data_IF_602808127958
#
_entry.id   IF_602808127958
#
_cell.length_a   1.000
_cell.length_b   1.000
_cell.length_c   1.000
_cell.angle_alpha   90.00
_cell.angle_beta   90.00
_cell.angle_gamma   90.00
#
_symmetry.space_group_name_H-M   'P 1'
#
loop_
_entity.id
_entity.type
_entity.pdbx_description
1 polymer ?
#
# COMPACT_ATOMS: atom_id res chain seq x y z
N UNK A 1 1.42 -1.52 -28.73
CA UNK A 1 0.28 -2.00 -27.95
C UNK A 1 0.30 -1.29 -26.53
N UNK A 2 1.27 -1.05 -25.46
CA UNK A 2 1.60 -0.74 -24.41
C UNK A 2 1.62 0.73 -24.14
N UNK A 3 1.46 1.89 -25.01
CA UNK A 3 1.74 3.14 -24.89
C UNK A 3 0.41 3.03 -24.59
N UNK A 4 -0.75 2.53 -25.15
CA UNK A 4 -2.05 3.20 -24.42
C UNK A 4 -2.63 2.60 -23.33
N UNK A 5 -1.90 1.76 -23.01
CA UNK A 5 -2.71 1.38 -21.35
C UNK A 5 -2.42 1.84 -20.03
N UNK A 6 -0.55 2.94 -20.30
CA UNK A 6 -0.16 3.57 -19.19
C UNK A 6 -0.47 4.75 -19.29
N UNK A 7 -0.72 5.41 -20.25
CA UNK A 7 -0.45 6.79 -20.80
C UNK A 7 -1.28 7.63 -19.54
N UNK A 8 -2.28 6.96 -18.98
CA UNK A 8 -2.74 8.04 -18.10
C UNK A 8 -2.30 8.19 -16.52
N UNK A 9 -2.13 6.51 -16.30
CA UNK A 9 -1.07 6.60 -14.68
C UNK A 9 0.51 7.47 -14.82
N UNK A 10 0.81 7.30 -16.13
CA UNK A 10 2.19 7.95 -16.51
C UNK A 10 2.24 9.63 -16.15
N UNK A 11 1.19 10.00 -17.09
CA UNK A 11 0.71 11.10 -17.46
C UNK A 11 -0.01 11.80 -15.53
N UNK A 12 -0.28 11.27 -14.79
CA UNK A 12 -1.01 11.29 -12.95
C UNK A 12 0.32 11.56 -12.10
N UNK A 13 1.53 10.68 -12.81
CA UNK A 13 2.67 10.44 -12.35
C UNK A 13 3.49 11.57 -12.34
N UNK A 14 3.49 12.43 -13.24
CA UNK A 14 4.09 13.16 -14.18
C UNK A 14 3.95 14.50 -13.62
N UNK A 15 2.67 14.93 -13.77
CA UNK A 15 1.62 15.42 -12.88
C UNK A 15 2.36 16.03 -11.08
N UNK A 16 2.43 14.76 -11.02
CA UNK A 16 2.37 14.58 -9.12
C UNK A 16 4.09 15.12 -9.22
N UNK A 17 5.08 14.67 -9.71
CA UNK A 17 6.29 15.02 -9.80
C UNK A 17 6.45 16.55 -9.80
N UNK A 18 5.58 16.89 -10.97
CA UNK A 18 6.19 18.91 -11.16
C UNK A 18 5.28 19.22 -9.83
N UNK A 19 4.05 18.83 -9.35
CA UNK A 19 3.31 19.70 -8.12
C UNK A 19 4.78 19.58 -6.71
N UNK A 20 5.40 18.50 -6.76
CA UNK A 20 6.22 17.78 -5.76
C UNK A 20 7.15 18.47 -5.76
N UNK A 21 8.23 19.02 -7.18
CA UNK A 21 9.09 19.98 -7.15
C UNK A 21 8.62 21.19 -6.62
N UNK A 22 7.41 22.02 -7.60
CA UNK A 22 6.64 23.02 -7.00
C UNK A 22 6.87 23.51 -5.33
N UNK A 23 6.58 22.52 -4.78
CA UNK A 23 5.72 22.56 -3.16
C UNK A 23 7.31 22.20 -2.84
N UNK A 24 8.27 21.36 -3.28
CA UNK A 24 9.34 21.16 -2.58
C UNK A 24 10.48 22.92 -2.94
N UNK A 25 10.28 23.76 -3.17
CA UNK A 25 11.05 24.81 -3.77
C UNK A 25 10.47 26.02 -3.19
N UNK A 26 8.94 26.08 -2.91
CA UNK A 26 8.42 27.03 -2.09
C UNK A 26 8.65 26.65 -0.62
N UNK A 27 8.92 25.21 -0.24
CA UNK A 27 8.98 24.88 1.20
C UNK A 27 10.76 25.32 1.27
N UNK A 28 11.48 25.21 0.65
CA UNK A 28 12.73 25.46 0.81
C UNK A 28 13.29 27.05 1.10
N UNK A 29 12.16 27.77 0.12
CA UNK A 29 12.09 29.23 0.59
C UNK A 29 11.50 29.61 1.65
N UNK A 30 10.54 29.32 2.48
CA UNK A 30 9.76 29.85 3.66
C UNK A 30 10.76 28.54 4.91
N UNK A 31 11.17 27.35 5.10
CA UNK A 31 11.53 26.79 5.56
C UNK A 31 13.36 26.34 5.71
N UNK A 32 13.99 27.22 5.14
CA UNK A 32 15.61 27.11 4.38
C UNK A 32 16.69 26.40 5.29
N UNK A 33 16.16 26.16 6.79
CA UNK A 33 17.19 25.53 7.85
C UNK A 33 16.76 24.75 8.87
N UNK A 34 15.36 23.90 7.70
CA UNK A 34 15.03 22.37 8.75
C UNK A 34 15.39 21.56 7.74
N UNK A 35 15.83 20.43 8.71
CA UNK A 35 16.28 18.99 7.98
C UNK A 35 15.48 18.43 8.72
N UNK A 36 14.57 17.54 7.34
CA UNK A 36 13.47 16.49 8.05
C UNK A 36 14.32 15.26 8.48
N UNK A 37 15.05 14.85 8.46
CA UNK A 37 15.82 13.45 8.81
C UNK A 37 17.41 13.25 8.74
N UNK A 38 17.93 13.27 9.85
CA UNK A 38 19.27 12.89 10.13
C UNK A 38 19.46 11.59 9.10
N UNK A 39 18.71 10.26 8.58
CA UNK A 39 19.00 9.42 7.88
C UNK A 39 19.36 10.14 6.33
N UNK A 40 19.02 11.49 5.69
CA UNK A 40 19.14 11.95 4.46
C UNK A 40 20.26 13.35 4.81
N UNK A 41 21.53 13.55 4.88
CA UNK A 41 22.42 14.08 4.88
C UNK A 41 22.51 15.37 3.93
N UNK A 42 21.03 15.73 3.52
CA UNK A 42 20.86 16.86 3.31
C UNK A 42 20.20 18.20 4.06
N UNK A 43 21.08 19.28 3.81
CA UNK A 43 20.57 20.57 4.74
C UNK A 43 19.23 21.60 3.89
N UNK A 44 18.33 20.46 3.26
CA UNK A 44 17.24 21.61 2.65
C UNK A 44 16.15 20.41 3.01
N UNK A 45 15.24 20.88 3.34
CA UNK A 45 13.85 20.67 3.60
C UNK A 45 12.81 20.11 2.34
N UNK A 46 13.16 21.62 1.29
CA UNK A 46 12.41 21.02 -0.35
C UNK A 46 13.22 19.86 -0.84
N UNK A 47 14.58 19.66 -1.00
CA UNK A 47 15.06 19.26 -1.60
C UNK A 47 14.90 17.18 -0.48
N UNK A 48 14.90 17.15 0.22
CA UNK A 48 14.50 15.88 0.89
C UNK A 48 13.01 15.42 1.08
N UNK A 49 12.12 16.57 0.53
CA UNK A 49 10.79 15.84 0.56
C UNK A 49 10.81 15.61 -1.35
N UNK A 50 11.20 16.30 -1.76
CA UNK A 50 11.25 15.90 -3.27
C UNK A 50 12.17 14.64 -3.90
N UNK A 51 13.07 14.42 -2.78
CA UNK A 51 13.67 12.92 -3.08
C UNK A 51 12.88 11.92 -1.95
N UNK A 52 12.18 12.17 -0.96
CA UNK A 52 11.41 11.45 -0.65
C UNK A 52 10.10 10.60 -1.18
N UNK A 53 9.05 11.78 -1.97
CA UNK A 53 8.26 11.54 -2.90
C UNK A 53 8.72 11.27 -3.67
N UNK A 54 9.22 11.98 -5.02
CA UNK A 54 9.52 11.33 -6.04
C UNK A 54 10.40 10.27 -6.25
N UNK A 55 11.35 9.48 -5.62
CA UNK A 55 12.20 8.87 -5.71
C UNK A 55 12.33 7.83 -4.48
N UNK A 56 12.16 8.38 -3.25
CA UNK A 56 11.80 6.94 -2.28
C UNK A 56 10.93 6.35 -2.13
N UNK A 57 9.81 6.80 -1.46
CA UNK A 57 8.43 6.08 -1.93
C UNK A 57 8.00 5.11 -3.06
N UNK A 58 8.40 5.73 -4.13
CA UNK A 58 8.00 5.09 -5.42
C UNK A 58 9.03 3.33 -5.49
N UNK A 59 10.57 4.03 -5.13
CA UNK A 59 11.28 3.16 -5.36
C UNK A 59 10.98 1.75 -3.94
N UNK A 60 10.59 2.21 -2.68
CA UNK A 60 10.46 1.67 -1.58
C UNK A 60 9.06 0.51 -2.04
N UNK A 61 7.97 1.32 -2.22
CA UNK A 61 6.40 0.67 -3.01
C UNK A 61 7.19 -0.78 -4.03
N UNK A 62 7.91 -0.43 -5.05
CA UNK A 62 8.80 -1.43 -6.07
C UNK A 62 9.21 -2.49 -5.42
N UNK A 63 10.22 -2.20 -4.42
CA UNK A 63 10.55 -3.14 -3.74
C UNK A 63 9.66 -4.39 -2.94
N UNK A 64 8.90 -3.39 -2.14
CA UNK A 64 7.12 -3.73 -1.44
C UNK A 64 6.82 -5.03 -2.36
N UNK A 65 6.29 -4.48 -3.69
CA UNK A 65 5.51 -5.39 -4.18
C UNK A 65 6.28 -6.20 -5.23
N UNK A 66 7.55 -6.03 -5.48
CA UNK A 66 8.14 -7.28 -5.77
C UNK A 66 8.61 -8.90 -4.86
N UNK A 67 9.12 -8.22 -2.97
CA UNK A 67 9.34 -9.02 -2.21
C UNK A 67 7.95 -9.39 -1.90
N UNK A 68 6.87 -9.44 -1.55
CA UNK A 68 5.22 -9.09 -0.95
C UNK A 68 5.25 -10.48 -2.30
N UNK A 69 5.12 -9.61 -3.46
CA UNK A 69 4.42 -10.79 -4.46
C UNK A 69 5.49 -12.35 -4.81
N UNK A 70 7.33 -12.24 -4.79
CA UNK A 70 8.21 -13.59 -4.67
C UNK A 70 7.77 -13.87 -3.70
N UNK A 71 7.89 -13.55 -2.55
CA UNK A 71 8.21 -14.48 -1.58
C UNK A 71 7.25 -14.51 -0.61
N UNK A 72 6.30 -13.23 -0.35
CA UNK A 72 5.29 -13.74 0.98
C UNK A 72 4.34 -14.26 0.26
N UNK A 73 4.01 -14.18 -0.85
CA UNK A 73 2.88 -14.67 -1.64
C UNK A 73 2.62 -16.18 -1.57
N UNK A 74 3.63 -16.63 -1.70
CA UNK A 74 3.75 -18.15 -1.85
C UNK A 74 3.84 -18.90 0.00
N UNK A 75 4.12 -18.29 0.47
CA UNK A 75 4.65 -18.37 1.97
C UNK A 75 2.70 -17.72 2.81
N UNK A 76 1.83 -16.56 2.38
CA UNK A 76 0.81 -16.80 2.38
C UNK A 76 -0.43 -17.77 1.90
N UNK A 77 0.04 -18.39 0.99
CA UNK A 77 -0.68 -19.69 0.19
C UNK A 77 -0.82 -20.87 1.18
N UNK A 78 0.95 -20.84 1.55
CA UNK A 78 1.12 -22.13 2.33
C UNK A 78 0.74 -21.93 3.54
N UNK A 79 0.40 -21.31 4.22
CA UNK A 79 -0.76 -20.72 5.24
C UNK A 79 -1.91 -20.77 4.91
N UNK A 80 -2.32 -20.42 4.48
CA UNK A 80 -3.86 -20.65 4.42
C UNK A 80 -4.26 -22.12 3.87
N UNK A 81 -3.17 -22.77 2.98
CA UNK A 81 -3.42 -24.01 3.07
C UNK A 81 -3.69 -25.07 4.62
N UNK A 82 -2.24 -24.57 5.12
CA UNK A 82 -1.99 -25.57 6.16
C UNK A 82 -2.98 -25.27 7.45
N UNK A 83 -3.85 -24.30 7.35
CA UNK A 83 -4.97 -24.09 8.44
C UNK A 83 -6.18 -24.36 8.18
N UNK A 84 -6.62 -24.42 7.07
CA UNK A 84 -8.30 -24.37 6.10
C UNK A 84 -7.73 -25.59 5.29
N UNK A 85 -6.77 -26.04 4.94
CA UNK A 85 -6.97 -26.90 3.91
C UNK A 85 -7.44 -28.48 3.86
N UNK A 86 -7.49 -29.11 5.13
CA UNK A 86 -8.44 -30.14 5.69
C UNK A 86 -9.92 -30.13 5.95
N UNK A 87 -10.39 -28.72 5.70
CA UNK A 87 -11.83 -27.96 5.62
C UNK A 87 -12.11 -27.40 4.14
N UNK A 88 -11.20 -27.12 3.52
CA UNK A 88 -12.19 -26.47 2.02
C UNK A 88 -10.80 -27.15 0.91
N UNK A 89 -11.56 -27.57 -0.29
CA UNK A 89 -11.07 -27.92 -1.63
C UNK A 89 -10.55 -26.69 -2.28
N UNK A 90 -9.31 -26.88 -3.03
CA UNK A 90 -8.65 -25.78 -3.97
C UNK A 90 -8.72 -25.87 -5.38
N UNK A 91 -8.34 -25.02 -5.82
CA UNK A 91 -8.37 -25.33 -7.46
C UNK A 91 -7.63 -23.96 -8.27
N UNK A 92 -7.52 -24.17 -9.34
CA UNK A 92 -7.22 -22.98 -10.31
C UNK A 92 -8.39 -22.94 -11.37
N UNK A 93 -8.44 -21.43 -11.54
CA UNK A 93 -9.97 -20.20 -12.40
C UNK A 93 -8.46 -19.94 -13.13
N UNK A 94 -9.25 -20.71 -15.06
CA UNK A 94 -8.01 -20.33 -15.75
C UNK A 94 -8.80 -19.21 -16.59
N UNK A 95 -9.55 -18.36 -16.17
CA UNK A 95 -10.20 -17.21 -16.93
C UNK A 95 -8.90 -16.19 -16.53
N UNK A 96 -8.98 -15.45 -18.08
CA UNK A 96 -8.15 -14.13 -17.60
C UNK A 96 -8.96 -13.09 -17.03
N UNK A 97 -8.33 -12.80 -15.78
CA UNK A 97 -9.15 -11.64 -15.03
C UNK A 97 -8.73 -10.17 -15.57
N UNK A 98 -9.82 -10.19 -16.72
CA UNK A 98 -9.61 -8.58 -17.54
C UNK A 98 -9.82 -7.60 -16.37
N UNK A 99 -9.13 -6.51 -16.37
CA UNK A 99 -9.15 -4.85 -15.86
C UNK A 99 -7.36 -4.85 -15.03
N UNK A 100 -7.04 -4.04 -15.37
CA UNK A 100 -6.37 -3.19 -14.54
C UNK A 100 -6.94 -2.13 -13.50
N UNK A 101 -6.82 -2.38 -12.05
CA UNK A 101 -7.65 -1.41 -11.38
C UNK A 101 -6.90 -0.92 -10.65
N UNK A 102 -5.55 -0.12 -10.87
CA UNK A 102 -4.77 0.28 -9.89
C UNK A 102 -5.05 0.99 -8.67
N UNK A 103 -6.16 2.01 -9.10
CA UNK A 103 -6.70 3.11 -7.85
C UNK A 103 -7.43 2.41 -6.71
N UNK A 104 -7.83 1.12 -7.04
CA UNK A 104 -8.86 0.82 -5.91
C UNK A 104 -7.79 -0.14 -4.98
N UNK A 105 -6.47 -0.57 -5.49
CA UNK A 105 -5.93 -1.55 -4.82
C UNK A 105 -4.62 -0.79 -4.44
N UNK A 106 -4.18 0.44 -4.92
CA UNK A 106 -3.03 1.14 -4.41
C UNK A 106 -3.60 2.10 -2.71
N UNK A 107 -5.16 2.72 -3.10
CA UNK A 107 -5.46 3.12 -1.98
C UNK A 107 -5.80 2.81 -0.38
N UNK A 108 -5.46 1.15 -0.52
CA UNK A 108 -5.42 0.83 0.89
C UNK A 108 -4.19 0.55 1.42
N UNK A 109 -2.99 0.01 0.29
CA UNK A 109 -1.99 0.26 0.96
C UNK A 109 -1.05 1.47 0.69
N UNK A 110 -1.91 2.75 0.77
CA UNK A 110 -1.55 4.15 1.04
C UNK A 110 -1.82 4.35 2.47
N UNK A 111 -3.13 3.87 2.58
CA UNK A 111 -3.51 4.23 4.08
C UNK A 111 -3.25 3.02 5.13
N UNK A 112 -2.61 2.08 4.86
CA UNK A 112 -1.79 1.30 5.76
C UNK A 112 -0.35 1.69 5.95
N UNK A 113 -0.02 2.34 4.59
CA UNK A 113 1.24 2.94 5.19
C UNK A 113 1.59 4.23 6.08
N UNK A 114 0.56 5.07 5.71
CA UNK A 114 0.08 5.91 6.94
C UNK A 114 -0.31 5.99 8.10
N UNK A 115 -1.09 4.61 7.79
CA UNK A 115 -1.44 4.03 9.38
C UNK A 115 -0.34 3.67 10.21
N UNK A 116 0.13 2.90 9.88
CA UNK A 116 1.63 1.97 10.35
C UNK A 116 2.57 3.39 10.52
N UNK A 117 2.93 4.35 9.58
CA UNK A 117 3.92 5.58 10.35
C UNK A 117 3.24 6.52 11.54
N UNK A 118 2.12 6.82 11.07
CA UNK A 118 1.47 7.49 12.54
C UNK A 118 1.52 6.77 13.73
N UNK A 119 0.94 5.12 14.06
CA UNK A 119 1.10 4.56 15.12
C UNK A 119 2.14 4.28 15.40
N UNK A 120 3.86 4.14 14.43
CA UNK A 120 5.22 4.19 14.98
C UNK A 120 5.83 5.37 15.60
N UNK A 121 5.08 6.71 15.12
CA UNK A 121 5.01 7.83 15.75
C UNK A 121 5.09 7.98 17.20
N UNK A 122 6.25 7.40 18.10
CA UNK A 122 6.11 7.14 19.42
C UNK A 122 7.02 8.02 19.83
N UNK A 123 7.03 8.67 21.21
CA UNK A 123 8.44 9.19 21.76
C UNK A 123 9.85 8.47 21.60
N UNK A 124 9.41 7.60 21.62
CA UNK A 124 10.97 7.05 21.36
C UNK A 124 11.23 6.38 20.66
N UNK A 125 10.70 6.31 19.11
CA UNK A 125 10.70 6.14 17.75
C UNK A 125 11.43 7.57 17.10
N UNK A 126 11.00 8.83 17.76
CA UNK A 126 10.96 10.85 17.28
C UNK A 126 12.71 10.71 18.13
N UNK A 127 12.59 9.92 19.43
CA UNK A 127 13.89 10.27 19.72
C UNK A 127 15.16 9.68 19.06
N UNK A 128 15.08 8.31 18.20
CA UNK A 128 16.01 7.91 17.46
C UNK A 128 16.36 8.48 16.42
N UNK A 129 15.08 9.55 15.65
CA UNK A 129 14.69 9.91 14.58
C UNK A 129 15.20 11.72 14.59
N UNK A 130 15.68 11.66 15.73
CA UNK A 130 15.90 13.67 15.63
C UNK A 130 17.15 13.54 16.81
N UNK A 131 16.94 12.73 17.58
CA UNK A 131 18.54 12.83 17.97
C UNK A 131 18.07 13.83 19.65
N UNK A 132 17.30 13.50 19.65
CA UNK A 132 17.05 14.94 21.22
C UNK A 132 15.59 14.22 21.59
N UNK A 133 15.16 15.05 23.06
CA UNK A 133 13.43 14.44 23.59
C UNK A 133 12.77 15.12 22.26
N UNK A 134 11.67 14.68 22.34
CA UNK A 134 10.50 14.94 21.21
C UNK A 134 10.09 16.33 22.03
N UNK A 135 10.07 17.90 21.72
CA UNK A 135 9.96 18.92 21.81
C UNK A 135 9.19 19.40 21.29
N UNK A 136 8.64 19.28 19.93
CA UNK A 136 8.30 20.01 18.97
C UNK A 136 6.93 19.29 17.92
N UNK A 137 6.07 19.64 17.32
CA UNK A 137 5.38 19.10 16.59
C UNK A 137 6.20 19.05 14.95
N UNK A 138 7.10 19.80 14.42
CA UNK A 138 8.12 19.24 13.39
C UNK A 138 8.94 17.92 13.76
N UNK A 139 9.21 17.59 14.92
CA UNK A 139 9.55 16.04 15.53
C UNK A 139 8.93 15.01 14.89
N UNK A 140 7.79 15.06 15.14
CA UNK A 140 6.65 14.22 15.06
C UNK A 140 6.28 14.02 13.93
N UNK A 141 6.17 15.48 12.78
CA UNK A 141 5.77 15.29 11.30
C UNK A 141 7.00 14.52 10.83
N UNK A 142 8.07 15.00 10.79
CA UNK A 142 9.50 14.75 10.34
C UNK A 142 9.92 13.36 10.69
N UNK A 143 9.48 12.64 11.77
CA UNK A 143 9.58 11.18 12.52
C UNK A 143 8.23 10.12 11.28
N UNK A 144 6.98 11.15 11.24
CA UNK A 144 6.03 10.58 10.53
C UNK A 144 6.16 10.29 9.05
N UNK A 145 7.17 11.19 8.41
CA UNK A 145 7.62 11.41 7.10
C UNK A 145 8.31 10.16 6.67
N UNK A 146 9.57 10.23 8.12
CA UNK A 146 10.92 9.37 7.36
C UNK A 146 10.42 8.09 7.45
N UNK A 147 9.30 7.70 8.90
CA UNK A 147 8.88 6.70 8.97
C UNK A 147 8.06 5.83 7.39
N UNK A 148 6.94 7.09 6.77
CA UNK A 148 6.36 6.46 5.33
C UNK A 148 7.09 6.26 4.02
N UNK A 149 8.54 6.19 4.24
CA UNK A 149 9.52 5.91 3.59
C UNK A 149 9.58 4.24 4.01
N UNK A 150 9.57 3.36 5.12
CA UNK A 150 9.90 2.19 5.06
C UNK A 150 8.51 2.02 5.16
N UNK A 151 7.27 2.14 5.50
CA UNK A 151 5.80 1.94 5.83
C UNK A 151 5.07 1.89 4.31
N UNK A 152 5.33 2.50 3.61
CA UNK A 152 4.77 2.75 1.99
C UNK A 152 5.34 1.08 1.60
N UNK A 153 6.68 0.77 1.83
CA UNK A 153 7.38 -0.78 1.55
C UNK A 153 6.92 -1.96 2.14
N UNK A 154 6.43 -1.64 3.33
CA UNK A 154 6.19 -2.73 4.22
C UNK A 154 4.76 -2.98 3.62
N UNK A 155 4.42 -1.81 3.28
CA UNK A 155 2.81 -1.91 2.98
C UNK A 155 2.40 -2.59 1.56
N UNK A 156 2.49 -2.10 0.58
CA UNK A 156 3.04 -2.74 -0.49
C UNK A 156 3.78 -4.03 -0.40
N UNK A 157 4.17 -4.49 0.04
CA UNK A 157 4.87 -6.17 0.39
C UNK A 157 3.19 -6.83 1.11
N UNK A 158 3.01 -6.48 1.83
CA UNK A 158 1.54 -7.10 2.28
C UNK A 158 0.37 -6.81 0.92
N UNK A 159 -0.16 -5.96 0.77
CA UNK A 159 -0.77 -6.10 -0.11
C UNK A 159 -0.48 -6.42 -1.36
N UNK A 160 0.63 -6.40 -1.88
CA UNK A 160 1.19 -7.29 -3.11
C UNK A 160 1.18 -8.67 -3.39
N UNK A 161 1.06 -9.30 -1.94
CA UNK A 161 1.09 -10.30 -1.69
C UNK A 161 -0.45 -11.45 -2.35
N UNK A 162 -1.18 -9.92 -1.75
CA UNK A 162 -2.90 -10.82 -2.02
C UNK A 162 -3.07 -10.36 -3.78
N UNK A 163 -2.43 -9.07 -4.21
CA UNK A 163 -2.62 -9.48 -5.72
C UNK A 163 -2.49 -10.28 -6.35
N UNK A 164 -0.77 -10.56 -5.96
CA UNK A 164 -0.23 -12.25 -6.88
C UNK A 164 -1.30 -12.46 -6.58
N UNK A 165 -1.87 -13.66 -5.20
CA UNK A 165 -2.86 -14.77 -4.82
C UNK A 165 -4.06 -14.80 -5.70
N UNK A 166 -4.35 -13.38 -5.75
CA UNK A 166 -5.76 -12.94 -6.45
C UNK A 166 -5.66 -13.37 -8.17
N UNK A 167 -5.00 -12.39 -8.97
CA UNK A 167 -4.20 -12.94 -10.06
C UNK A 167 -3.98 -14.41 -10.43
N UNK A 168 -3.23 -14.94 -9.37
CA UNK A 168 -3.00 -16.60 -10.12
C UNK A 168 -3.65 -17.41 -10.28
N UNK A 169 -5.63 -17.01 -9.89
CA UNK A 169 -6.92 -17.89 -9.80
C UNK A 169 -6.96 -18.54 -9.03
N UNK A 170 -5.74 -19.00 -7.81
CA UNK A 170 -6.01 -19.91 -6.79
C UNK A 170 -7.64 -19.38 -5.74
N UNK A 171 -8.79 -20.17 -5.81
CA UNK A 171 -9.53 -20.70 -5.32
C UNK A 171 -9.92 -21.74 -4.39
N UNK A 172 -10.46 -21.35 -3.72
CA UNK A 172 -11.04 -22.39 -2.25
C UNK A 172 -12.09 -22.44 -2.59
N UNK A 173 -12.81 -23.83 -2.16
CA UNK A 173 -14.11 -23.76 -1.57
C UNK A 173 -14.82 -24.38 -0.76
N UNK A 174 -15.43 -24.39 0.45
CA UNK A 174 -15.99 -25.02 1.26
C UNK A 174 -17.50 -25.97 1.19
N UNK A 175 -17.87 -26.27 -0.40
CA UNK A 175 -18.79 -27.45 -1.17
C UNK A 175 -19.06 -28.69 -0.63
N UNK A 176 -18.07 -29.31 -0.10
CA UNK A 176 -18.41 -30.82 0.21
C UNK A 176 -18.73 -30.99 2.10
N UNK A 177 -18.31 -29.65 2.65
CA UNK A 177 -18.98 -29.49 3.81
C UNK A 177 -20.61 -28.57 3.98
N UNK A 178 -20.56 -27.86 2.81
CA UNK A 178 -22.10 -27.16 2.58
C UNK A 178 -23.21 -28.40 2.19
N UNK A 179 -23.04 -28.93 1.61
CA UNK A 179 -23.38 -30.35 1.25
C UNK A 179 -23.62 -31.03 2.50
N UNK A 180 -23.09 -31.77 3.45
CA UNK A 180 -23.35 -31.91 5.10
C UNK A 180 -23.76 -31.05 6.14
N UNK A 181 -23.70 -29.89 5.92
CA UNK A 181 -24.10 -28.53 6.53
C UNK A 181 -25.10 -27.66 6.37
N UNK A 182 -25.84 -26.88 7.10
CA UNK A 182 -26.77 -25.74 6.60
C UNK A 182 -25.84 -24.82 6.13
N UNK A 183 -24.74 -25.07 6.06
CA UNK A 183 -24.05 -23.72 6.11
C UNK A 183 -23.75 -23.35 4.14
N UNK A 184 -24.01 -22.17 3.78
CA UNK A 184 -23.79 -21.80 2.53
C UNK A 184 -22.23 -22.24 1.49
N UNK A 185 -22.27 -22.55 0.52
CA UNK A 185 -21.23 -22.89 -0.15
C UNK A 185 -20.86 -21.90 -0.83
N UNK A 186 -19.19 -21.45 -0.53
CA UNK A 186 -18.69 -20.06 -0.76
C UNK A 186 -17.77 -20.92 -1.58
N UNK A 187 -17.38 -20.42 -2.51
CA UNK A 187 -16.56 -20.04 -3.62
C UNK A 187 -15.38 -19.04 -3.82
N UNK A 188 -14.55 -18.70 -3.10
CA UNK A 188 -13.61 -17.46 -2.68
C UNK A 188 -12.50 -17.43 -3.55
N UNK A 189 -11.78 -16.55 -3.49
CA UNK A 189 -10.01 -16.65 -3.73
C UNK A 189 -9.60 -16.19 -2.91
N UNK A 190 -8.37 -17.22 -2.59
CA UNK A 190 -7.48 -16.94 -1.64
C UNK A 190 -7.08 -15.42 -1.27
N UNK A 191 -6.36 -14.83 -2.20
CA UNK A 191 -6.00 -13.80 -2.17
C UNK A 191 -6.97 -12.79 -1.91
N UNK A 192 -8.00 -12.73 -2.43
CA UNK A 192 -9.39 -12.04 -2.11
C UNK A 192 -9.72 -12.03 -0.45
N UNK A 193 -10.01 -13.53 -0.10
CA UNK A 193 -9.86 -13.46 1.08
C UNK A 193 -8.94 -12.97 2.09
N UNK A 194 -7.64 -13.13 1.95
CA UNK A 194 -6.72 -11.72 2.86
C UNK A 194 -6.51 -9.99 2.22
N UNK A 195 -7.18 -9.99 1.33
CA UNK A 195 -7.40 -8.71 0.71
C UNK A 195 -8.24 -7.91 1.76
N UNK A 196 -9.70 -8.70 1.81
CA UNK A 196 -11.02 -8.19 2.42
C UNK A 196 -10.37 -8.12 4.02
N UNK A 197 -9.94 -9.03 5.16
CA UNK A 197 -9.36 -8.45 6.08
C UNK A 197 -8.50 -7.25 6.09
N UNK A 198 -7.39 -7.14 5.50
CA UNK A 198 -6.55 -6.51 5.32
C UNK A 198 -6.84 -4.36 4.99
N UNK A 199 -7.77 -4.58 3.97
CA UNK A 199 -8.95 -3.61 3.16
C UNK A 199 -9.51 -3.47 4.21
N UNK A 200 -10.15 -4.03 5.39
CA UNK A 200 -10.93 -3.99 6.33
C UNK A 200 -10.46 -2.79 7.75
N UNK A 201 -9.10 -3.78 8.04
CA UNK A 201 -7.82 -2.81 8.55
C UNK A 201 -7.72 -1.23 8.26
N UNK A 202 -6.73 -1.62 7.01
CA UNK A 202 -6.52 0.06 6.52
C UNK A 202 -7.48 0.88 6.36
N UNK A 203 -8.83 0.78 5.99
CA UNK A 203 -9.90 1.15 5.57
C UNK A 203 -10.20 2.22 7.56
N UNK A 204 -10.55 1.37 8.48
CA UNK A 204 -11.07 1.80 9.53
C UNK A 204 -9.81 2.38 10.36
N UNK A 205 -8.65 1.97 10.49
CA UNK A 205 -7.93 2.54 11.21
C UNK A 205 -7.22 3.67 10.84
N UNK A 206 -7.17 4.06 9.28
CA UNK A 206 -6.36 5.25 8.68
C UNK A 206 -7.61 6.34 9.28
N UNK A 207 -8.81 6.11 9.48
CA UNK A 207 -9.70 7.39 9.56
C UNK A 207 -9.27 7.64 10.73
N UNK A 208 -9.01 6.92 12.00
CA UNK A 208 -9.17 7.18 13.15
C UNK A 208 -7.99 7.37 13.72
N UNK A 209 -6.50 6.91 13.13
CA UNK A 209 -5.53 7.50 13.17
C UNK A 209 -5.15 8.90 12.61
N UNK A 210 -5.81 9.32 11.31
CA UNK A 210 -5.33 10.08 10.92
C UNK A 210 -6.54 11.71 11.33
N UNK A 211 -7.50 11.32 12.54
CA UNK A 211 -8.60 12.12 12.69
C UNK A 211 -7.76 12.94 13.73
N UNK A 212 -7.06 11.53 14.81
CA UNK A 212 -6.38 11.96 15.65
C UNK A 212 -5.04 12.66 15.41
N UNK A 213 -4.00 12.29 13.71
CA UNK A 213 -3.54 13.37 13.88
C UNK A 213 -3.61 14.95 13.51
N UNK A 214 -5.05 14.50 12.55
CA UNK A 214 -5.35 16.12 12.44
C UNK A 214 -5.40 17.29 13.17
N UNK A 215 -6.29 16.86 14.54
CA UNK A 215 -6.83 17.34 16.22
C UNK A 215 -5.36 17.41 16.25
N UNK A 216 -4.12 16.92 16.76
CA UNK A 216 -3.07 17.39 17.27
C UNK A 216 -2.54 18.27 15.85
N UNK A 217 -2.23 17.96 14.67
CA UNK A 217 -1.73 19.04 13.81
C UNK A 217 -2.53 20.28 13.62
N UNK A 218 -3.58 20.63 13.35
CA UNK A 218 -4.54 22.22 13.18
C UNK A 218 -3.95 23.09 14.45
N UNK A 219 -4.06 22.97 15.25
CA UNK A 219 -3.80 24.05 16.81
C UNK A 219 -2.30 24.39 16.96
N UNK A 220 -1.58 23.33 16.86
CA UNK A 220 -0.09 23.43 16.59
C UNK A 220 0.64 24.63 15.81
N UNK A 221 -0.19 24.26 14.31
CA UNK A 221 0.25 24.82 12.91
C UNK A 221 -0.76 26.39 13.36
N UNK A 222 -1.73 26.20 13.88
CA UNK A 222 -2.27 27.77 13.93
C UNK A 222 -1.59 28.54 14.83
N UNK A 223 -0.43 28.27 16.06
CA UNK A 223 -0.19 29.36 16.56
C UNK A 223 1.37 29.45 16.67
N UNK A 224 1.65 28.39 15.78
CA UNK A 224 3.90 28.13 15.74
C UNK A 224 4.17 28.97 14.36
N UNK A 225 2.92 28.99 12.99
CA UNK A 225 3.52 29.63 11.31
C UNK A 225 2.97 30.46 11.14
N UNK A 226 3.52 31.25 10.43
CA UNK A 226 2.55 32.23 9.76
C UNK A 226 1.52 31.74 8.95
N UNK A 227 0.23 32.41 8.39
CA UNK A 227 -0.54 32.00 7.91
C UNK A 227 -0.76 31.58 6.62
N UNK A 228 0.05 32.23 5.90
CA UNK A 228 1.16 31.84 4.84
C UNK A 228 1.24 29.94 4.74
N UNK A 229 2.33 29.76 5.68
CA UNK A 229 2.85 28.27 6.07
C UNK A 229 1.56 27.87 6.01
N UNK A 230 1.02 27.90 6.99
CA UNK A 230 -0.88 27.33 7.42
C UNK A 230 -1.42 27.03 6.62
N UNK A 231 -1.61 27.96 5.62
CA UNK A 231 -2.38 27.61 4.37
C UNK A 231 -1.92 26.62 3.15
N UNK A 232 -0.62 27.00 3.10
CA UNK A 232 0.16 25.76 2.64
C UNK A 232 0.48 23.89 3.08
N UNK A 233 0.56 24.16 4.40
CA UNK A 233 0.66 23.14 5.03
C UNK A 233 -0.79 21.99 4.93
N UNK A 234 -1.80 23.00 4.94
CA UNK A 234 -3.34 22.09 5.04
C UNK A 234 -3.37 22.04 3.64
N UNK A 235 -3.02 22.82 2.70
CA UNK A 235 -3.28 22.34 0.76
C UNK A 235 -2.69 20.96 0.72
N UNK A 236 -1.62 21.01 1.71
CA UNK A 236 -0.90 19.53 1.38
C UNK A 236 -1.21 18.23 2.08
N UNK A 237 -1.39 18.54 3.41
CA UNK A 237 -1.84 17.49 4.52
C UNK A 237 -3.23 16.87 4.51
N UNK A 238 -4.14 18.28 4.00
CA UNK A 238 -5.63 17.48 3.97
C UNK A 238 -5.76 16.25 3.06
N UNK A 239 -5.41 16.59 1.77
CA UNK A 239 -5.45 15.63 0.84
C UNK A 239 -4.40 14.67 0.73
N UNK A 240 -3.39 14.18 1.81
CA UNK A 240 -2.54 13.45 1.83
C UNK A 240 -2.92 12.43 1.40
N UNK A 241 -3.57 11.70 2.45
CA UNK A 241 -4.42 9.73 2.30
C UNK A 241 -4.26 9.78 0.68
N UNK A 242 -4.91 10.58 -0.14
CA UNK A 242 -5.18 10.59 -1.42
C UNK A 242 -3.83 10.78 -2.19
N UNK A 243 -3.06 11.66 -2.32
CA UNK A 243 -1.73 11.96 -2.71
C UNK A 243 -0.64 10.71 -2.58
N UNK A 244 -0.73 10.04 -1.36
CA UNK A 244 0.69 8.75 -1.49
C UNK A 244 0.01 8.01 -2.22
N UNK A 245 -1.24 7.85 -2.57
CA UNK A 245 -1.22 6.75 -3.82
C UNK A 245 -0.83 6.97 -5.01
N UNK A 246 -0.60 8.06 -5.53
CA UNK A 246 0.28 8.51 -6.66
C UNK A 246 1.69 7.68 -6.79
N UNK A 247 2.79 7.97 -5.88
CA UNK A 247 4.18 7.62 -5.84
C UNK A 247 4.04 5.85 -6.40
N UNK A 248 2.74 5.37 -5.75
CA UNK A 248 2.73 3.90 -5.59
C UNK A 248 2.52 3.56 -7.16
N UNK A 249 1.92 4.55 -8.29
CA UNK A 249 2.29 4.06 -10.04
C UNK A 249 3.10 3.52 -10.41
N UNK A 250 4.60 3.60 -10.26
CA UNK A 250 5.68 2.86 -10.89
C UNK A 250 5.57 1.60 -10.15
N UNK A 251 5.84 1.49 -9.21
CA UNK A 251 5.47 -0.37 -8.86
C UNK A 251 4.48 -1.10 -9.30
N UNK A 252 2.91 -0.59 -9.59
CA UNK A 252 2.27 -1.03 -10.19
C UNK A 252 1.86 -1.44 -11.37
N UNK A 253 2.72 -0.66 -12.27
CA UNK A 253 3.25 -0.76 -13.61
C UNK A 253 3.90 -1.73 -13.87
N UNK A 254 4.88 -1.82 -12.96
CA UNK A 254 6.32 -2.99 -12.89
C UNK A 254 5.26 -4.06 -12.54
N UNK A 255 4.72 -4.19 -11.53
CA UNK A 255 3.54 -5.31 -11.02
C UNK A 255 2.30 -5.91 -12.56
N UNK A 256 2.07 -4.98 -13.04
CA UNK A 256 1.22 -5.76 -14.44
C UNK A 256 2.17 -6.04 -15.88
N UNK A 257 3.11 -5.23 -15.71
CA UNK A 257 4.31 -5.39 -16.80
C UNK A 257 4.59 -7.08 -16.76
N UNK A 258 4.97 -7.74 -15.43
CA UNK A 258 5.64 -8.93 -14.60
C UNK A 258 4.32 -10.12 -14.53
N UNK A 259 3.02 -9.60 -14.61
CA UNK A 259 1.57 -10.29 -14.50
C UNK A 259 1.62 -11.84 -15.12
N UNK A 260 1.96 -11.90 -16.20
CA UNK A 260 2.20 -13.57 -16.59
C UNK A 260 3.61 -14.44 -15.96
N UNK A 261 4.56 -13.79 -15.69
CA UNK A 261 5.71 -14.42 -14.68
C UNK A 261 5.43 -14.87 -13.57
N UNK A 262 4.33 -13.69 -12.74
CA UNK A 262 3.89 -13.96 -11.42
C UNK A 262 3.01 -15.36 -11.27
N UNK A 263 1.75 -14.83 -12.10
CA UNK A 263 0.75 -15.97 -12.49
C UNK A 263 1.93 -17.32 -12.56
N UNK A 264 2.60 -17.71 -13.34
CA UNK A 264 3.44 -18.93 -13.29
C UNK A 264 3.94 -19.30 -12.10
N UNK A 265 4.63 -18.06 -11.78
CA UNK A 265 5.36 -18.31 -10.72
C UNK A 265 4.16 -19.02 -9.47
N UNK A 266 3.59 -18.15 -8.99
CA UNK A 266 2.56 -18.81 -8.12
C UNK A 266 2.06 -19.87 -8.24
N UNK A 267 1.45 -20.34 -9.68
CA UNK A 267 0.76 -21.19 -9.71
C UNK A 267 1.74 -22.61 -9.72
N UNK A 268 3.01 -22.70 -10.22
CA UNK A 268 4.24 -23.28 -9.47
C UNK A 268 4.20 -24.13 -8.26
N UNK A 269 4.18 -22.92 -7.39
CA UNK A 269 4.12 -23.09 -5.78
C UNK A 269 3.16 -23.67 -4.99
N UNK A 270 1.68 -23.40 -6.38
CA UNK A 270 0.51 -23.88 -5.77
C UNK A 270 0.44 -25.31 -6.51
N UNK A 271 1.28 -25.81 -7.34
CA UNK A 271 0.93 -27.07 -7.78
C UNK A 271 1.85 -27.83 -6.72
N UNK A 272 3.18 -27.33 -6.28
CA UNK A 272 3.65 -27.61 -5.18
C UNK A 272 3.40 -28.27 -4.00
N UNK A 273 1.84 -27.70 -3.80
CA UNK A 273 1.31 -27.75 -2.58
C UNK A 273 -0.21 -28.75 -3.07
N UNK A 274 0.13 -29.30 -3.92
CA UNK A 274 -0.78 -30.01 -4.34
C UNK A 274 -2.13 -29.90 -4.75
N UNK A 275 -2.17 -28.18 -5.09
CA UNK A 275 -3.08 -27.51 -5.92
C UNK A 275 -2.97 -27.68 -7.53
N UNK A 276 -3.93 -28.85 -8.47
CA UNK A 276 -3.40 -28.84 -9.54
C UNK A 276 -4.30 -28.99 -10.38
N UNK A 277 -5.84 -29.23 -9.40
CA UNK A 277 -7.41 -29.02 -10.10
C UNK A 277 -7.62 -27.87 -10.75
N UNK A 278 -7.97 -27.84 -12.19
CA UNK A 278 -8.91 -26.78 -12.80
C UNK A 278 -10.18 -27.06 -12.05
N UNK A 279 -9.97 -25.49 -12.56
CA UNK A 279 -11.53 -25.36 -11.54
C UNK A 279 -12.84 -24.43 -12.68
N UNK A 280 -13.77 -24.94 -13.25
CA UNK A 280 -14.61 -23.87 -13.87
C UNK A 280 -16.01 -23.38 -13.10
N UNK A 281 -16.06 -22.73 -12.99
CA UNK A 281 -17.30 -21.79 -11.72
C UNK A 281 -18.83 -21.77 -13.11
N UNK A 282 -20.13 -22.52 -12.77
CA UNK A 282 -20.93 -22.14 -13.99
C UNK A 282 -21.83 -21.94 -12.13
N UNK A 283 -22.45 -20.99 -12.69
CA UNK A 283 -24.01 -20.87 -11.86
C UNK A 283 -25.34 -21.14 -12.23
N UNK A 284 -25.52 -22.28 -11.92
CA UNK A 284 -27.34 -22.92 -12.66
C UNK A 284 -28.13 -22.14 -11.42
N UNK A 285 -28.32 -21.36 -11.75
CA UNK A 285 -29.82 -20.91 -11.38
C UNK A 285 -31.04 -21.82 -11.38
N UNK A 286 -31.31 -22.79 -10.58
CA UNK A 286 -32.79 -23.12 -10.48
C UNK A 286 -34.22 -22.04 -10.19
N UNK A 287 -34.82 -22.12 -11.24
CA UNK A 287 -36.36 -21.58 -11.09
C UNK A 287 -36.72 -22.45 -10.45
#
# INVERSE_FOLDING_TARGET
>A
MLKSKYSKPIIIYIFYCIFIIILSIALSKFLPSLNLTYFIPISDIGIEIGLIFIVILPLSSILGVLIGGYVFAPILLFTHKRIFGSKVEYGIYNKDFKGFKFFSEGIFSALMAINLSLLLTTRWVISLSVGSDPDSFLDDLTTFLALLMLTIGIASLVFSSTWFLKDSGILYSNLKRAEDSNKPAEIRSVGRWYGQFLKGYAGVSVILSYIDFMNLFIPQLANDLSLTLFIMLLIVFVPFPLVIVIPIIPAFIISDWLKEHRIKYIRKKASKLGITSNVEVNFELRN
#
